data_IF_490932578488
#
_entry.id   IF_490932578488
#
_cell.length_a   1.000
_cell.length_b   1.000
_cell.length_c   1.000
_cell.angle_alpha   90.00
_cell.angle_beta   90.00
_cell.angle_gamma   90.00
#
_symmetry.space_group_name_H-M   'P 1'
#
loop_
_entity.id
_entity.type
_entity.pdbx_description
1 polymer ?
#
# COMPACT_ATOMS: atom_id res chain seq x y z
N UNK A 1 9.29 2.56 -10.44
CA UNK A 1 8.56 2.84 -9.15
C UNK A 1 7.93 4.19 -9.12
N UNK A 2 6.94 4.34 -8.28
CA UNK A 2 6.14 5.00 -7.84
C UNK A 2 6.30 5.56 -6.71
N UNK A 3 5.21 6.82 -6.62
CA UNK A 3 5.43 7.57 -5.31
C UNK A 3 4.12 7.37 -4.39
N UNK A 4 4.31 7.15 -3.46
CA UNK A 4 3.43 7.06 -2.62
C UNK A 4 3.13 8.33 -1.74
N UNK A 5 2.42 9.00 -2.07
CA UNK A 5 1.71 10.37 -0.65
C UNK A 5 0.94 9.91 0.45
N UNK A 6 1.52 10.10 1.33
CA UNK A 6 0.71 9.93 2.62
C UNK A 6 1.34 11.02 3.97
N UNK A 7 -0.29 11.39 4.40
CA UNK A 7 0.16 12.27 5.49
C UNK A 7 1.42 13.96 5.45
N UNK A 8 1.44 14.01 3.80
CA UNK A 8 2.49 15.55 3.42
C UNK A 8 3.93 14.27 3.16
N UNK A 9 4.10 12.89 3.50
CA UNK A 9 5.23 12.61 3.01
C UNK A 9 5.14 11.98 1.65
N UNK A 10 6.55 11.99 1.12
CA UNK A 10 6.36 11.64 -0.67
C UNK A 10 7.25 10.03 -0.21
N UNK A 11 7.25 9.05 -0.27
CA UNK A 11 8.02 7.61 -0.10
C UNK A 11 7.75 7.12 -2.15
N UNK A 12 9.44 6.60 -1.85
CA UNK A 12 9.24 5.79 -3.38
C UNK A 12 9.12 4.27 -3.08
N UNK A 13 8.39 3.58 -3.74
CA UNK A 13 8.05 2.28 -3.77
C UNK A 13 7.97 1.45 -4.56
N UNK A 14 8.17 0.61 -5.05
CA UNK A 14 8.16 -0.77 -6.29
C UNK A 14 6.88 -0.28 -6.46
N UNK A 15 6.73 -0.65 -8.13
CA UNK A 15 5.19 0.07 -8.70
C UNK A 15 4.25 -1.02 -7.84
N UNK A 16 4.13 -2.47 -7.69
CA UNK A 16 3.86 -3.74 -6.96
C UNK A 16 3.10 -3.32 -5.46
N UNK A 17 4.24 -2.80 -4.68
CA UNK A 17 3.83 -2.29 -3.66
C UNK A 17 2.37 -0.99 -3.31
N UNK A 18 2.93 -0.18 -4.01
CA UNK A 18 2.25 1.31 -4.13
C UNK A 18 0.49 0.97 -5.07
N UNK A 19 0.86 -0.32 -6.09
CA UNK A 19 -0.68 -0.55 -5.88
C UNK A 19 -1.28 -1.16 -5.31
N UNK A 20 -0.76 -2.70 -4.45
CA UNK A 20 -1.10 -2.66 -3.65
C UNK A 20 -1.67 -2.17 -2.26
N UNK A 21 -0.98 -1.29 -1.80
CA UNK A 21 -1.83 -0.47 -0.87
C UNK A 21 -2.57 0.33 -1.46
N UNK A 22 -2.73 0.90 -2.51
CA UNK A 22 -4.01 1.43 -2.98
C UNK A 22 -5.33 0.59 -3.12
N UNK A 23 -4.55 -0.75 -3.62
CA UNK A 23 -5.86 -1.63 -3.72
C UNK A 23 -6.46 -1.56 -2.33
N UNK A 24 -5.59 -1.96 -1.20
CA UNK A 24 -6.14 -2.43 -0.05
C UNK A 24 -6.90 -1.53 0.84
N UNK A 25 -6.23 -0.15 0.49
CA UNK A 25 -7.48 1.45 0.82
C UNK A 25 -8.56 1.42 0.01
N UNK A 26 -9.02 1.37 -1.08
CA UNK A 26 -9.85 0.89 -1.84
C UNK A 26 -10.76 -0.27 -1.24
N UNK A 27 -11.14 -0.86 -0.75
CA UNK A 27 -11.50 -1.82 -0.19
C UNK A 27 -12.04 -2.19 1.86
N UNK A 28 -10.88 -1.41 2.37
CA UNK A 28 -11.67 -0.98 3.58
C UNK A 28 -12.92 -0.64 3.69
N UNK A 29 -13.90 -0.93 4.34
CA UNK A 29 -15.21 -0.88 5.05
C UNK A 29 -14.99 0.80 5.70
N UNK A 30 -15.66 1.38 5.61
CA UNK A 30 -15.74 2.94 6.43
C UNK A 30 -15.56 2.93 7.79
N UNK A 31 -16.13 1.34 8.53
CA UNK A 31 -16.26 1.53 10.25
C UNK A 31 -14.83 0.41 10.73
N UNK A 32 -13.64 0.32 9.74
CA UNK A 32 -13.16 -1.09 10.06
C UNK A 32 -11.50 0.37 10.93
N UNK A 33 -11.56 -0.60 12.36
CA UNK A 33 -10.04 0.12 13.00
C UNK A 33 -8.98 0.80 12.23
N UNK A 34 -8.64 1.28 12.58
CA UNK A 34 -6.95 1.94 12.55
C UNK A 34 -6.23 0.67 12.07
N UNK A 35 -5.77 0.71 10.62
CA UNK A 35 -4.82 -0.60 10.54
C UNK A 35 -3.14 -0.20 10.35
N UNK A 36 -2.08 -1.03 11.09
CA UNK A 36 -0.87 -0.75 10.33
C UNK A 36 -0.59 -1.27 9.38
N UNK A 37 0.07 -1.22 8.67
CA UNK A 37 1.05 -1.71 7.64
C UNK A 37 2.40 -1.12 7.05
N UNK A 38 3.29 -2.37 7.13
CA UNK A 38 4.51 -2.15 6.69
C UNK A 38 5.08 -2.55 5.27
N UNK A 39 5.80 -1.51 4.84
CA UNK A 39 6.17 -1.86 3.25
C UNK A 39 7.65 -1.16 3.15
N UNK A 40 8.49 -1.64 2.03
CA UNK A 40 9.68 -1.33 1.63
C UNK A 40 9.68 -0.35 1.00
N UNK A 41 10.53 1.25 1.27
CA UNK A 41 10.70 2.01 0.43
C UNK A 41 11.68 2.57 0.80
N UNK A 42 11.96 4.18 -0.39
CA UNK A 42 13.06 4.79 -0.37
C UNK A 42 12.67 5.82 0.06
N UNK A 43 13.61 7.11 1.00
CA UNK A 43 13.49 8.07 0.96
C UNK A 43 14.68 8.67 1.27
N UNK A 44 14.70 9.47 0.50
CA UNK A 44 15.70 10.57 0.12
C UNK A 44 16.74 9.54 -0.79
N UNK A 45 16.29 8.47 -1.48
CA UNK A 45 17.31 7.74 -1.84
C UNK A 45 17.97 6.59 -1.02
N UNK A 46 17.50 6.50 0.35
CA UNK A 46 17.98 5.62 0.49
C UNK A 46 16.83 4.28 1.74
N UNK A 47 16.96 2.74 1.42
CA UNK A 47 15.84 2.19 2.01
C UNK A 47 15.35 2.50 3.62
N UNK A 48 14.18 2.03 3.37
CA UNK A 48 13.61 2.31 4.82
C UNK A 48 12.63 1.06 4.95
N UNK A 49 11.83 1.10 6.06
CA UNK A 49 10.49 0.50 6.70
C UNK A 49 9.56 1.41 6.65
N UNK A 50 8.59 1.60 5.94
CA UNK A 50 7.75 2.31 6.58
C UNK A 50 6.83 1.66 7.05
N UNK A 51 6.28 2.45 8.45
CA UNK A 51 4.77 1.73 8.86
C UNK A 51 3.94 3.22 8.36
N UNK A 52 2.44 2.67 7.92
CA UNK A 52 1.88 3.16 7.98
C UNK A 52 0.22 2.93 7.99
N UNK A 53 -0.35 4.08 8.85
CA UNK A 53 -1.86 3.71 9.29
C UNK A 53 -3.20 3.75 8.70
N UNK A 54 -3.43 2.85 8.27
CA UNK A 54 -4.92 2.92 7.03
C UNK A 54 -6.37 2.90 7.58
N UNK A 55 -7.29 3.38 7.29
CA UNK A 55 -8.04 3.49 7.44
C UNK A 55 -8.75 3.68 5.71
N UNK A 56 -10.32 3.28 5.54
CA UNK A 56 -10.74 3.93 4.40
C UNK A 56 -11.41 5.32 4.23
N UNK A 57 -10.62 6.36 5.31
CA UNK A 57 -10.39 7.73 4.57
C UNK A 57 -9.46 8.72 4.86
N UNK A 58 -8.21 7.61 4.80
CA UNK A 58 -7.05 7.94 4.63
C UNK A 58 -6.67 8.35 3.19
N UNK A 59 -6.19 9.97 3.16
CA UNK A 59 -5.99 10.03 1.90
C UNK A 59 -4.71 9.34 1.60
N UNK A 60 -4.63 8.89 0.49
CA UNK A 60 -3.72 8.16 -0.16
C UNK A 60 -3.57 8.51 -1.77
N UNK A 61 -2.72 9.02 -2.11
CA UNK A 61 -2.29 8.87 -3.91
C UNK A 61 -1.09 8.44 -3.91
N UNK A 62 -0.78 8.09 -5.13
CA UNK A 62 0.25 7.60 -5.72
C UNK A 62 0.42 7.82 -7.31
N UNK A 63 1.84 8.45 -7.41
CA UNK A 63 2.05 9.36 -8.67
C UNK A 63 2.94 8.41 -9.61
N UNK A 64 2.97 8.49 -10.66
CA UNK A 64 3.85 7.45 -11.39
C UNK A 64 5.42 8.62 -11.37
N UNK A 65 6.76 7.97 -11.82
CA UNK A 65 7.73 8.61 -11.42
C UNK A 65 8.52 8.07 -12.89
N UNK A 66 9.71 8.85 -12.75
CA UNK A 66 10.36 8.50 -14.33
C UNK A 66 11.59 7.32 -13.74
N UNK A 67 11.39 7.50 -12.42
CA UNK A 67 12.39 6.17 -11.96
C UNK A 67 12.16 4.55 -12.13
N UNK A 68 13.16 4.11 -12.57
CA UNK A 68 13.15 2.36 -12.96
C UNK A 68 12.26 2.22 -11.97
N UNK A 69 11.96 0.96 -11.77
CA UNK A 69 11.45 -0.12 -10.83
C UNK A 69 12.49 -0.67 -10.28
N UNK A 70 12.66 -0.91 -8.97
CA UNK A 70 14.16 -1.38 -8.21
C UNK A 70 13.57 -2.46 -6.84
N UNK A 71 13.91 -3.69 -7.11
CA UNK A 71 14.13 -4.55 -6.43
C UNK A 71 14.12 -3.90 -5.00
N UNK A 72 13.07 -4.17 -3.39
CA UNK A 72 13.59 -3.53 -2.78
C UNK A 72 13.15 -4.88 -2.00
N UNK A 73 14.02 -5.01 -0.57
CA UNK A 73 14.10 -5.97 0.31
C UNK A 73 13.09 -6.45 1.13
N UNK A 74 11.74 -7.23 1.30
CA UNK A 74 10.39 -7.54 1.71
C UNK A 74 9.52 -6.67 0.94
N UNK A 75 9.48 -6.45 -0.07
CA UNK A 75 8.88 -6.14 -1.46
C UNK A 75 7.82 -6.83 -1.73
N UNK A 76 8.66 -8.23 -2.11
CA UNK A 76 7.26 -9.26 -2.57
C UNK A 76 6.18 -9.85 -1.37
N UNK A 77 6.49 -10.01 -0.45
CA UNK A 77 6.41 -9.88 0.95
C UNK A 77 5.32 -9.57 1.01
N UNK A 78 5.08 -7.74 1.51
CA UNK A 78 4.78 -6.77 1.33
C UNK A 78 3.47 -6.97 0.39
N UNK A 79 3.99 -7.09 -0.63
CA UNK A 79 2.75 -6.90 -2.16
C UNK A 79 1.75 -8.38 -1.29
N UNK A 80 2.38 -9.99 -0.90
CA UNK A 80 1.52 -10.96 -0.47
C UNK A 80 0.61 -10.43 0.49
N UNK A 81 1.40 -9.86 1.74
CA UNK A 81 0.00 -9.37 2.53
C UNK A 81 -0.63 -8.59 2.32
N UNK A 82 -0.63 -8.06 1.75
CA UNK A 82 -1.19 -6.42 1.67
C UNK A 82 -2.84 -7.42 0.90
N UNK A 83 -2.05 -7.39 0.08
CA UNK A 83 -3.08 -8.81 -1.17
C UNK A 83 -4.31 -9.42 0.11
N UNK A 84 -3.84 -10.35 0.50
CA UNK A 84 -3.67 -10.99 1.51
C UNK A 84 -5.43 -10.49 2.49
N UNK A 85 -4.87 -9.05 3.00
CA UNK A 85 -5.54 -8.36 3.65
C UNK A 85 -6.68 -8.14 3.19
N UNK A 86 -6.75 -7.66 1.15
CA UNK A 86 -7.42 -7.00 0.85
C UNK A 86 -8.21 -8.10 0.49
N UNK A 87 -8.14 -9.34 0.00
CA UNK A 87 -8.80 -10.54 0.18
C UNK A 87 -9.92 -10.72 1.05
N UNK A 88 -9.34 -10.72 2.30
CA UNK A 88 -9.69 -11.10 3.12
C UNK A 88 -11.08 -9.67 3.77
N UNK A 89 -10.99 -8.71 3.49
CA UNK A 89 -11.64 -7.72 3.78
C UNK A 89 -12.75 -7.50 2.60
N UNK A 90 -12.88 -7.88 1.55
CA UNK A 90 -13.36 -7.56 0.56
C UNK A 90 -14.36 -9.18 0.72
N UNK A 91 -13.72 -10.25 1.31
CA UNK A 91 -14.73 -11.20 1.58
C UNK A 91 -15.61 -10.91 3.02
N UNK A 92 -15.18 -10.13 3.64
CA UNK A 92 -16.22 -10.27 4.84
C UNK A 92 -18.06 -9.53 4.73
N UNK A 93 -17.89 -8.63 3.63
CA UNK A 93 -19.16 -7.93 3.38
C UNK A 93 -19.53 -8.14 1.73
N UNK A 94 -18.42 -8.72 1.07
CA UNK A 94 -18.62 -8.87 -0.53
C UNK A 94 -18.69 -10.27 -1.04
N UNK A 95 -20.11 -10.17 -1.58
CA UNK A 95 -20.65 -11.47 -2.46
C UNK A 95 -19.81 -11.48 -4.07
N UNK A 96 -19.26 -12.55 -3.88
CA UNK A 96 -18.32 -12.73 -5.68
C UNK A 96 -19.38 -13.14 -6.36
N UNK A 97 -19.56 -12.28 -7.67
CA UNK A 97 -20.28 -12.96 -8.49
C UNK A 97 -20.01 -13.77 -9.55
N UNK A 98 -20.54 -14.65 -9.63
CA UNK A 98 -20.16 -15.63 -10.14
C UNK A 98 -20.68 -16.14 -11.55
#
# INVERSE_FOLDING_TARGET
MKALLYAGHELLTTDDVADALLDYVEVLPLNQPPERVVIPALRDGLPVTAEVVLTAATPVAVTTTSIRDTHLEGDIYAVEVLRRKAERVAGIGYEPRM
#
